data_IF_556492303925
#
_entry.id   IF_556492303925
#
_cell.length_a   1.000
_cell.length_b   1.000
_cell.length_c   1.000
_cell.angle_alpha   90.00
_cell.angle_beta   90.00
_cell.angle_gamma   90.00
#
_symmetry.space_group_name_H-M   'P 1'
#
loop_
_entity.id
_entity.type
_entity.pdbx_description
1 polymer ?
#
# COMPACT_ATOMS: atom_id res chain seq x y z
N UNK A 1 8.04 -10.14 7.44
CA UNK A 1 8.02 -9.63 5.47
C UNK A 1 7.63 -8.43 5.00
N UNK A 2 6.81 -7.77 5.57
CA UNK A 2 5.98 -7.29 4.43
C UNK A 2 7.11 -5.77 5.39
N UNK A 3 7.89 -5.48 6.68
CA UNK A 3 8.20 -4.47 7.49
C UNK A 3 9.70 -4.61 6.68
N UNK A 4 10.49 -5.43 7.00
CA UNK A 4 11.84 -6.22 6.31
C UNK A 4 12.12 -5.41 4.62
N UNK A 5 10.87 -5.58 4.10
CA UNK A 5 10.84 -4.87 1.98
C UNK A 5 11.28 -3.39 2.89
N UNK A 6 10.16 -2.74 2.83
CA UNK A 6 10.32 -1.79 2.98
C UNK A 6 11.89 -0.97 4.05
N UNK A 7 11.83 -1.79 4.84
CA UNK A 7 13.71 -1.65 5.92
C UNK A 7 14.64 -1.59 4.44
N UNK A 8 14.61 -2.45 3.74
CA UNK A 8 15.14 -2.54 2.63
C UNK A 8 15.43 -1.64 1.58
N UNK A 9 14.45 -1.20 1.44
CA UNK A 9 14.07 0.04 0.50
C UNK A 9 14.70 1.23 0.93
N UNK A 10 14.41 1.18 2.38
CA UNK A 10 15.21 2.62 2.88
C UNK A 10 16.29 2.51 3.31
N UNK A 11 16.80 1.63 2.81
CA UNK A 11 18.35 1.86 2.83
C UNK A 11 19.08 2.08 1.93
N UNK A 12 18.33 2.17 0.79
CA UNK A 12 18.62 2.66 -0.47
C UNK A 12 18.97 4.29 -0.61
N UNK A 13 19.82 4.86 -1.14
CA UNK A 13 19.99 6.27 -1.35
C UNK A 13 18.69 6.93 -1.49
N UNK A 14 18.48 7.96 -1.88
CA UNK A 14 17.51 9.05 -2.34
C UNK A 14 17.28 8.94 -4.01
N UNK A 15 18.17 8.92 -4.54
CA UNK A 15 18.44 8.78 -5.66
C UNK A 15 17.97 6.99 -6.25
N UNK A 16 18.41 6.15 -5.74
CA UNK A 16 18.14 5.10 -5.97
C UNK A 16 16.32 4.59 -5.54
N UNK A 17 16.17 5.68 -4.47
CA UNK A 17 14.64 5.15 -4.20
C UNK A 17 13.79 5.84 -5.04
N UNK A 18 14.21 6.79 -5.45
CA UNK A 18 13.19 8.04 -6.46
C UNK A 18 13.10 6.91 -7.68
N UNK A 19 14.16 6.74 -7.92
CA UNK A 19 14.21 5.72 -9.41
C UNK A 19 13.94 4.41 -9.29
N UNK A 20 13.82 3.86 -8.47
CA UNK A 20 13.15 2.53 -7.97
C UNK A 20 11.51 2.23 -7.11
N UNK A 21 11.15 3.43 -7.43
CA UNK A 21 9.90 3.42 -6.56
C UNK A 21 8.57 2.78 -7.08
N UNK A 22 8.56 3.08 -8.51
CA UNK A 22 7.51 2.30 -9.61
C UNK A 22 7.73 0.89 -9.38
N UNK A 23 8.84 0.24 -9.67
CA UNK A 23 8.77 -0.94 -9.80
C UNK A 23 8.76 -1.80 -8.15
N UNK A 24 9.57 -1.09 -7.46
CA UNK A 24 9.25 -1.60 -5.82
C UNK A 24 7.88 -1.53 -5.31
N UNK A 25 7.03 -0.93 -6.08
CA UNK A 25 5.98 -0.35 -5.47
C UNK A 25 4.86 -1.53 -6.58
N UNK A 26 5.11 -1.63 -7.66
CA UNK A 26 4.54 -3.00 -8.17
C UNK A 26 4.98 -3.96 -7.73
N UNK A 27 6.25 -5.06 -7.66
CA UNK A 27 6.52 -5.56 -7.39
C UNK A 27 6.40 -6.41 -5.65
N UNK A 28 6.17 -5.51 -4.89
CA UNK A 28 5.91 -5.45 -3.47
C UNK A 28 4.02 -5.86 -3.69
N UNK A 29 3.55 -5.09 -4.06
CA UNK A 29 1.78 -6.04 -4.64
C UNK A 29 1.85 -6.74 -4.76
N UNK A 30 2.53 -7.14 -6.05
CA UNK A 30 2.48 -8.48 -6.70
C UNK A 30 2.80 -9.82 -5.49
N UNK A 31 3.61 -9.61 -4.89
CA UNK A 31 4.25 -10.46 -4.07
C UNK A 31 3.47 -10.64 -2.76
N UNK A 32 2.75 -9.34 -2.43
CA UNK A 32 1.67 -9.41 -1.25
C UNK A 32 0.65 -9.99 -1.73
N UNK A 33 -0.11 -9.71 -2.89
CA UNK A 33 -1.10 -10.55 -3.68
C UNK A 33 -0.88 -12.03 -3.65
N UNK A 34 0.22 -12.84 -4.42
CA UNK A 34 0.24 -13.79 -4.37
C UNK A 34 0.20 -14.74 -3.05
N UNK A 35 0.97 -13.84 -2.15
CA UNK A 35 0.92 -14.30 -0.25
C UNK A 35 -0.42 -14.87 0.21
N UNK A 36 -0.97 -13.68 -0.59
CA UNK A 36 -2.44 -13.30 -0.29
C UNK A 36 -3.05 -15.04 -0.52
N UNK A 37 -2.99 -15.26 -1.71
CA UNK A 37 -3.53 -16.05 -2.37
C UNK A 37 -3.00 -17.89 -2.25
N UNK A 38 -1.79 -17.59 -2.10
CA UNK A 38 -1.05 -18.12 -1.46
C UNK A 38 -1.99 -19.22 0.15
N UNK A 39 -2.45 -18.26 0.65
CA UNK A 39 -3.02 -18.68 1.81
C UNK A 39 -4.76 -17.89 1.52
N UNK A 40 -5.10 -17.99 0.68
CA UNK A 40 -6.54 -17.41 0.41
C UNK A 40 -7.86 -18.12 1.20
N UNK A 41 -7.82 -19.13 1.58
CA UNK A 41 -8.95 -19.94 2.74
C UNK A 41 -8.92 -18.69 4.15
N UNK A 42 -7.17 -18.43 4.58
CA UNK A 42 -7.21 -18.19 6.00
C UNK A 42 -7.52 -16.78 5.56
N UNK A 43 -7.34 -15.83 4.80
CA UNK A 43 -7.51 -14.86 4.33
C UNK A 43 -9.15 -14.33 4.59
N UNK A 44 -9.79 -15.54 3.78
CA UNK A 44 -11.15 -15.40 3.68
C UNK A 44 -11.74 -15.23 4.96
N UNK A 45 -11.31 -16.54 5.96
CA UNK A 45 -11.83 -16.78 7.66
C UNK A 45 -11.55 -15.09 7.81
N UNK A 46 -10.28 -14.46 7.75
CA UNK A 46 -10.22 -13.03 8.85
C UNK A 46 -11.12 -11.91 8.17
N UNK A 47 -11.64 -12.29 6.54
CA UNK A 47 -12.66 -11.46 6.32
C UNK A 47 -14.42 -11.78 6.84
N UNK A 48 -14.58 -12.82 7.14
CA UNK A 48 -15.85 -13.18 7.64
C UNK A 48 -15.89 -12.65 8.73
N UNK A 49 -17.30 -12.39 8.77
CA UNK A 49 -17.98 -11.38 10.13
C UNK A 49 -17.75 -11.78 11.52
N UNK A 50 -17.68 -13.01 12.01
CA UNK A 50 -17.12 -13.97 12.75
C UNK A 50 -15.67 -13.25 13.18
N UNK A 51 -15.02 -13.26 12.61
CA UNK A 51 -13.38 -12.84 12.51
C UNK A 51 -13.36 -11.15 12.31
N UNK A 52 -13.94 -10.42 11.95
CA UNK A 52 -13.69 -9.23 11.76
C UNK A 52 -12.97 -8.12 12.37
N UNK A 53 -13.05 -8.58 13.92
CA UNK A 53 -11.97 -8.03 14.51
C UNK A 53 -10.83 -8.22 14.53
N UNK A 54 -10.15 -9.43 13.90
CA UNK A 54 -9.03 -9.62 13.68
C UNK A 54 -8.48 -8.93 12.42
N UNK A 55 -9.51 -8.98 11.40
CA UNK A 55 -8.90 -8.76 10.50
C UNK A 55 -8.53 -7.22 10.19
N UNK A 56 -9.27 -6.38 11.03
CA UNK A 56 -9.16 -4.95 11.46
C UNK A 56 -7.76 -5.10 12.08
N UNK A 57 -7.66 -5.13 13.10
CA UNK A 57 -6.23 -5.68 13.93
C UNK A 57 -4.78 -5.71 12.69
N UNK A 58 -5.20 -6.84 12.33
CA UNK A 58 -4.30 -6.88 10.88
C UNK A 58 -4.32 -5.65 10.15
N UNK A 59 -5.23 -5.23 9.56
CA UNK A 59 -4.95 -4.19 8.64
C UNK A 59 -4.38 -3.09 9.06
N UNK A 60 -4.91 -2.70 10.23
CA UNK A 60 -4.28 -1.48 10.90
C UNK A 60 -2.79 -1.35 11.18
N UNK A 61 -2.60 -2.55 11.54
CA UNK A 61 -1.15 -2.88 11.71
C UNK A 61 -0.16 -2.72 10.16
N UNK A 62 -0.94 -2.96 8.91
CA UNK A 62 0.02 -3.30 7.72
C UNK A 62 -0.68 -1.51 7.18
N UNK A 63 -1.54 -0.72 7.90
CA UNK A 63 -2.05 0.74 7.23
C UNK A 63 -0.88 1.11 7.96
N UNK A 64 -0.15 0.99 9.23
CA UNK A 64 0.82 1.88 10.28
C UNK A 64 1.99 1.69 9.54
N UNK A 65 2.31 0.02 8.98
CA UNK A 65 3.39 0.43 8.40
C UNK A 65 3.61 1.09 7.24
N UNK A 66 2.90 0.76 6.06
CA UNK A 66 2.56 1.36 5.26
C UNK A 66 3.00 3.17 5.44
N UNK A 67 2.36 3.68 6.19
CA UNK A 67 2.43 5.09 6.31
C UNK A 67 3.39 5.50 6.67
N UNK A 68 3.98 5.11 8.16
CA UNK A 68 5.14 5.14 8.52
C UNK A 68 6.02 5.40 7.55
N UNK A 69 6.32 4.09 6.30
CA UNK A 69 8.07 3.99 5.23
C UNK A 69 7.49 5.12 4.18
N UNK A 70 5.81 5.32 3.69
CA UNK A 70 5.82 5.87 2.79
C UNK A 70 6.19 7.82 3.34
N UNK A 71 5.75 8.12 4.59
CA UNK A 71 6.02 9.39 4.87
C UNK A 71 7.82 9.10 5.27
N UNK A 72 8.27 8.22 5.65
CA UNK A 72 9.84 8.52 4.84
C UNK A 72 10.67 8.75 3.89
N UNK A 73 9.87 8.03 2.90
CA UNK A 73 10.16 8.33 1.76
C UNK A 73 10.09 9.92 1.18
N UNK A 74 8.78 10.12 1.77
CA UNK A 74 8.48 11.69 1.29
C UNK A 74 9.69 12.58 1.96
N UNK A 75 9.84 12.31 3.02
CA UNK A 75 10.94 13.16 3.62
C UNK A 75 12.04 13.30 2.92
N UNK A 76 12.60 12.21 2.40
CA UNK A 76 14.16 12.02 1.87
C UNK A 76 13.86 12.29 0.49
N UNK A 77 13.13 12.59 -0.12
CA UNK A 77 12.72 13.06 -1.22
C UNK A 77 12.66 14.44 -0.91
N UNK A 78 12.13 15.14 -0.03
CA UNK A 78 12.20 16.61 0.26
C UNK A 78 10.77 17.00 -0.40
N UNK A 79 9.88 16.49 -0.41
CA UNK A 79 8.40 16.70 -0.77
C UNK A 79 7.72 17.77 -0.48
N UNK A 80 7.81 18.75 -0.90
CA UNK A 80 7.39 20.08 -0.29
C UNK A 80 5.83 20.04 0.15
N UNK A 81 4.37 19.41 0.17
CA UNK A 81 3.58 18.76 0.35
C UNK A 81 3.15 18.55 1.77
N UNK A 82 4.55 17.43 2.39
CA UNK A 82 4.96 17.21 3.43
C UNK A 82 5.75 18.20 4.14
N UNK A 83 6.60 18.97 3.89
CA UNK A 83 7.11 19.63 4.18
C UNK A 83 6.35 21.23 4.91
N UNK A 84 5.39 21.56 3.60
CA UNK A 84 4.18 22.85 3.94
C UNK A 84 3.21 22.35 5.06
N UNK A 85 3.16 20.99 5.08
CA UNK A 85 2.02 20.38 6.37
C UNK A 85 0.84 20.45 5.34
N UNK A 86 0.53 20.70 4.20
CA UNK A 86 -0.75 20.02 3.40
C UNK A 86 -0.48 19.15 3.16
N UNK A 87 -0.09 17.88 3.71
CA UNK A 87 0.31 16.50 3.48
C UNK A 87 0.29 16.06 4.96
N UNK A 88 -0.21 15.10 5.91
CA UNK A 88 -0.13 14.49 7.05
C UNK A 88 0.10 13.48 7.03
N UNK A 89 0.48 12.99 8.08
CA UNK A 89 0.64 11.21 8.32
C UNK A 89 -1.28 10.85 8.27
N UNK A 90 -1.93 11.18 8.86
CA UNK A 90 -3.24 11.64 9.35
C UNK A 90 -3.67 11.42 7.46
N UNK A 91 -3.65 12.12 6.57
CA UNK A 91 -4.12 11.96 5.24
C UNK A 91 -3.59 10.49 4.54
N UNK A 92 -2.33 10.48 4.87
CA UNK A 92 -1.58 9.19 4.07
C UNK A 92 -2.13 8.23 5.17
N UNK A 93 -2.52 8.18 6.19
CA UNK A 93 -2.97 6.98 6.81
C UNK A 93 -4.42 6.58 6.20
N UNK A 94 -5.19 7.61 5.45
CA UNK A 94 -6.94 7.42 4.86
C UNK A 94 -6.62 6.89 3.94
N UNK A 95 -5.44 7.75 2.30
CA UNK A 95 -5.69 6.91 1.54
C UNK A 95 -4.88 5.66 1.27
N UNK A 96 -4.02 5.45 2.18
CA UNK A 96 -3.60 3.78 2.29
C UNK A 96 -4.41 3.13 2.87
N UNK A 97 -5.30 3.51 3.98
CA UNK A 97 -6.66 2.48 4.44
C UNK A 97 -7.61 2.40 2.97
N UNK A 98 -7.83 3.13 2.14
CA UNK A 98 -8.55 3.39 0.98
C UNK A 98 -8.14 2.12 0.11
N UNK A 99 -6.48 2.26 -0.03
CA UNK A 99 -6.07 1.27 -1.02
C UNK A 99 -6.02 -0.28 -0.71
N UNK A 100 -5.86 -0.32 0.80
CA UNK A 100 -5.67 -1.65 1.17
C UNK A 100 -7.15 -2.68 1.93
N UNK A 101 -8.39 -1.59 1.98
CA UNK A 101 -9.74 -2.09 1.66
C UNK A 101 -9.98 -2.83 0.49
N UNK A 102 -9.36 -1.78 -0.55
CA UNK A 102 -10.38 -2.09 -2.34
C UNK A 102 -9.13 -3.37 -2.56
N UNK A 103 -7.80 -3.40 -1.86
CA UNK A 103 -7.24 -4.65 -2.36
C UNK A 103 -7.97 -5.71 -1.89
N UNK A 104 -8.43 -5.37 -0.95
CA UNK A 104 -8.74 -6.89 -0.05
C UNK A 104 -10.52 -6.87 -0.69
N UNK A 105 -10.60 -6.41 -1.37
CA UNK A 105 -12.58 -6.67 -2.15
C UNK A 105 -12.23 -8.14 -3.15
N UNK A 106 -11.05 -8.10 -3.69
CA UNK A 106 -10.72 -9.26 -4.69
C UNK A 106 -10.73 -10.91 -3.57
N UNK A 107 -10.56 -10.45 -2.49
CA UNK A 107 -11.11 -11.98 -1.71
C UNK A 107 -11.95 -12.06 -1.28
N UNK A 108 -12.89 -10.60 -0.84
CA UNK A 108 -14.57 -10.77 -0.21
C UNK A 108 -15.15 -11.33 -1.41
N UNK A 109 -14.87 -10.97 -2.98
CA UNK A 109 -15.70 -10.97 -4.00
C UNK A 109 -15.21 -12.66 -4.23
N UNK A 110 -14.40 -13.48 -4.01
CA UNK A 110 -13.64 -14.59 -4.36
C UNK A 110 -13.14 -14.95 -5.74
N UNK A 111 -12.61 -13.56 -6.68
CA UNK A 111 -11.93 -13.73 -7.71
C UNK A 111 -10.76 -14.35 -7.40
N UNK A 112 -10.39 -15.08 -8.77
CA UNK A 112 -9.93 -16.20 -9.08
C UNK A 112 -8.28 -15.37 -9.23
N UNK A 113 -6.99 -15.73 -9.18
CA UNK A 113 -5.90 -15.28 -8.66
C UNK A 113 -5.37 -14.48 -9.77
N UNK A 114 -5.68 -14.62 -11.07
CA UNK A 114 -5.77 -13.58 -12.53
C UNK A 114 -6.53 -12.99 -12.24
N UNK A 115 -7.61 -12.99 -12.07
CA UNK A 115 -8.60 -11.77 -12.11
C UNK A 115 -8.14 -10.60 -10.81
N UNK A 116 -7.35 -11.48 -9.71
CA UNK A 116 -7.60 -10.18 -8.91
C UNK A 116 -6.20 -9.41 -8.86
N UNK A 117 -5.21 -10.02 -9.88
CA UNK A 117 -3.74 -9.50 -9.96
C UNK A 117 -3.87 -8.37 -11.22
N UNK A 118 -5.03 -8.57 -11.94
CA UNK A 118 -5.48 -7.29 -13.04
C UNK A 118 -6.30 -6.51 -12.54
N UNK A 119 -7.18 -6.77 -11.40
CA UNK A 119 -7.63 -5.58 -11.05
C UNK A 119 -6.76 -4.49 -9.63
N UNK A 120 -6.27 -5.47 -9.28
CA UNK A 120 -5.33 -4.79 -8.19
C UNK A 120 -3.96 -3.77 -8.60
N UNK A 121 -3.86 -4.46 -10.19
CA UNK A 121 -2.62 -3.33 -10.63
C UNK A 121 -3.75 -2.51 -11.50
N UNK A 122 -4.50 -2.46 -11.50
CA UNK A 122 -5.91 -1.27 -12.16
C UNK A 122 -5.75 -0.03 -11.03
N UNK A 123 -6.23 -1.20 -9.64
CA UNK A 123 -6.26 -0.15 -8.38
C UNK A 123 -5.19 0.50 -7.43
N UNK A 124 -3.76 -0.01 -8.12
CA UNK A 124 -2.82 0.71 -8.02
C UNK A 124 -2.12 1.87 -8.55
N UNK A 125 -2.89 1.64 -10.07
CA UNK A 125 -2.33 2.70 -11.23
C UNK A 125 -3.65 4.29 -10.88
N UNK A 126 -5.11 3.60 -10.64
CA UNK A 126 -5.49 4.97 -10.08
C UNK A 126 -5.08 5.06 -8.87
N UNK A 127 -5.29 4.80 -7.91
CA UNK A 127 -4.37 5.19 -6.38
C UNK A 127 -2.94 5.98 -6.83
N UNK A 128 -2.03 5.46 -7.49
CA UNK A 128 -0.90 6.46 -7.91
C UNK A 128 -1.02 7.73 -8.31
N UNK A 129 -2.13 7.79 -9.76
CA UNK A 129 -2.59 9.01 -10.33
C UNK A 129 -3.26 10.24 -9.14
N UNK A 130 -4.15 9.45 -8.26
CA UNK A 130 -4.46 10.38 -7.03
C UNK A 130 -3.25 10.75 -5.81
N UNK A 131 -2.68 10.05 -5.54
CA UNK A 131 -1.35 10.10 -5.23
C UNK A 131 -0.65 11.08 -5.53
N UNK A 132 0.04 11.46 -6.94
CA UNK A 132 0.96 12.29 -7.58
C UNK A 132 0.55 13.48 -7.58
N UNK A 133 -1.30 13.54 -7.88
CA UNK A 133 -1.75 14.97 -7.88
C UNK A 133 -1.44 15.51 -6.41
N UNK A 134 -1.47 14.82 -5.32
CA UNK A 134 -1.69 15.38 -3.91
C UNK A 134 -0.54 15.53 -3.84
N UNK A 135 0.73 14.83 -3.81
CA UNK A 135 2.19 14.85 -2.99
C UNK A 135 2.85 15.90 -4.45
N UNK A 136 2.43 15.62 -5.68
CA UNK A 136 3.61 16.77 -6.62
C UNK A 136 2.24 17.45 -7.67
N UNK A 137 1.72 18.19 -6.95
CA UNK A 137 0.97 19.23 -7.82
C UNK A 137 1.30 19.72 -8.71
N UNK A 138 0.90 19.87 -10.46
CA UNK A 138 1.10 20.48 -11.19
C UNK A 138 0.72 21.84 -10.67
N UNK A 139 1.45 22.94 -11.61
CA UNK A 139 1.20 24.41 -10.68
C UNK A 139 -0.10 24.99 -12.00
#
# INVERSE_FOLDING_TARGET
>A
MFRRVQEDFHQLSEEEQRADMGQYTARHQEEMLDYIYDHFDVFRLLLDGAHGTRFSCFLDELVDIEVEYTYKYMEVIGCESVKSGLVTEEFIHIIVTAFFNGMFEVVRHNMDRAAAHRYVKMLNRYHMAGFSTVFDPQP
#
